data_IF_797560571791
#
_entry.id   IF_797560571791
#
_cell.length_a   1.000
_cell.length_b   1.000
_cell.length_c   1.000
_cell.angle_alpha   90.00
_cell.angle_beta   90.00
_cell.angle_gamma   90.00
#
_symmetry.space_group_name_H-M   'P 1'
#
loop_
_entity.id
_entity.type
_entity.pdbx_description
1 polymer ?
#
# COMPACT_ATOMS: atom_id res chain seq x y z
N UNK A 1 13.62 14.32 7.38
CA UNK A 1 13.93 15.98 6.86
C UNK A 1 13.93 15.87 5.77
N UNK A 2 15.26 15.69 5.05
CA UNK A 2 15.83 15.67 3.51
C UNK A 2 14.77 14.88 2.72
N UNK A 3 14.49 14.05 2.94
CA UNK A 3 13.40 13.04 1.79
C UNK A 3 12.01 13.81 1.41
N UNK A 4 11.40 14.46 2.83
CA UNK A 4 10.24 15.19 2.80
C UNK A 4 10.85 16.61 1.75
N UNK A 5 11.72 17.45 2.17
CA UNK A 5 12.04 18.66 1.41
C UNK A 5 12.60 18.41 0.25
N UNK A 6 13.38 17.36 -0.21
CA UNK A 6 13.39 17.30 -1.98
C UNK A 6 12.38 16.81 -2.65
N UNK A 7 11.26 15.57 -1.77
CA UNK A 7 9.81 15.69 -2.08
C UNK A 7 8.90 16.89 -2.48
N UNK A 8 9.13 17.66 -1.98
CA UNK A 8 8.01 18.47 -1.60
C UNK A 8 8.76 19.50 -2.96
N UNK A 9 9.94 20.18 -2.89
CA UNK A 9 10.41 20.87 -3.85
C UNK A 9 10.25 20.29 -5.67
N UNK A 10 10.66 18.93 -5.52
CA UNK A 10 10.48 18.25 -7.20
C UNK A 10 8.66 18.64 -7.41
N UNK A 11 7.64 18.46 -6.33
CA UNK A 11 6.64 18.73 -6.47
C UNK A 11 6.14 19.77 -7.04
N UNK A 12 6.92 20.89 -6.15
CA UNK A 12 6.82 22.27 -6.75
C UNK A 12 6.97 22.30 -7.85
N UNK A 13 8.57 21.84 -8.27
CA UNK A 13 8.48 22.06 -10.27
C UNK A 13 7.92 20.73 -10.87
N UNK A 14 7.11 20.36 -10.63
CA UNK A 14 6.45 19.26 -11.09
C UNK A 14 7.08 18.56 -12.41
N UNK A 15 8.41 17.59 -11.29
CA UNK A 15 9.67 17.09 -11.46
C UNK A 15 9.14 15.75 -10.87
N UNK A 16 9.66 14.55 -11.38
CA UNK A 16 9.58 13.20 -11.17
C UNK A 16 9.83 13.21 -10.31
N UNK A 17 9.70 12.43 -9.03
CA UNK A 17 10.03 11.70 -7.37
C UNK A 17 10.39 10.71 -7.67
N UNK A 18 10.60 9.66 -8.50
CA UNK A 18 11.18 8.42 -8.87
C UNK A 18 12.09 8.63 -9.91
N UNK A 19 13.32 7.67 -9.45
CA UNK A 19 14.37 7.32 -10.60
C UNK A 19 14.34 6.08 -11.20
N UNK A 20 14.37 5.76 -12.56
CA UNK A 20 14.22 4.94 -13.14
C UNK A 20 15.99 4.04 -13.70
N UNK A 21 16.03 2.99 -12.61
CA UNK A 21 17.48 1.92 -12.45
C UNK A 21 17.01 0.70 -13.44
N UNK A 22 17.79 0.48 -14.82
CA UNK A 22 17.28 -1.14 -14.96
C UNK A 22 16.47 -1.69 -14.99
N UNK A 23 15.19 -0.54 -15.54
CA UNK A 23 13.92 -0.85 -15.68
C UNK A 23 13.24 -0.70 -14.50
N UNK A 24 13.41 -0.33 -13.22
CA UNK A 24 12.91 -0.68 -11.67
C UNK A 24 12.40 0.63 -11.67
N UNK A 25 11.48 1.37 -10.97
CA UNK A 25 11.27 2.62 -10.43
C UNK A 25 11.71 2.44 -9.17
N UNK A 26 11.99 3.55 -8.48
CA UNK A 26 12.95 3.64 -6.96
C UNK A 26 12.16 5.16 -6.61
N UNK A 27 11.22 5.46 -5.88
CA UNK A 27 11.13 6.73 -5.29
C UNK A 27 11.27 6.90 -4.60
N UNK A 28 11.86 7.93 -4.11
CA UNK A 28 12.67 8.70 -3.61
C UNK A 28 12.50 8.32 -2.12
N UNK A 29 11.00 8.42 -1.42
CA UNK A 29 10.70 7.83 -0.30
C UNK A 29 10.76 6.57 0.21
N UNK A 30 11.26 5.63 -0.72
CA UNK A 30 11.57 4.30 -0.14
C UNK A 30 12.68 4.25 -0.65
N UNK A 31 13.72 4.61 -1.52
CA UNK A 31 14.93 4.16 -1.80
C UNK A 31 16.05 4.87 -0.81
N UNK A 32 15.42 6.26 -1.16
CA UNK A 32 16.60 6.97 -0.06
C UNK A 32 16.88 6.83 1.03
N UNK A 33 16.13 6.46 1.83
CA UNK A 33 15.86 5.97 3.32
C UNK A 33 16.80 4.51 3.66
N UNK A 34 16.70 4.01 2.65
CA UNK A 34 17.53 2.40 2.69
C UNK A 34 19.18 2.88 3.04
N UNK A 35 19.47 3.91 2.17
CA UNK A 35 21.19 4.22 2.35
C UNK A 35 21.34 4.70 3.54
N UNK A 36 20.93 5.27 4.22
CA UNK A 36 21.51 5.55 5.71
C UNK A 36 21.71 4.29 6.54
N UNK A 37 20.97 2.94 6.03
CA UNK A 37 21.02 1.62 6.64
C UNK A 37 21.70 0.52 6.26
N UNK A 38 22.42 0.50 4.65
CA UNK A 38 23.00 0.08 3.66
C UNK A 38 24.10 -0.97 4.51
N UNK A 39 24.61 0.11 5.37
CA UNK A 39 25.77 -0.53 5.93
C UNK A 39 26.03 -1.27 7.10
N UNK A 40 24.62 -1.02 7.78
CA UNK A 40 24.34 -2.35 9.26
C UNK A 40 23.14 -3.32 8.58
N UNK A 41 23.24 -3.51 7.36
CA UNK A 41 22.74 -5.14 6.90
C UNK A 41 23.71 -5.88 7.07
N UNK A 42 23.76 -7.07 8.13
CA UNK A 42 23.63 -8.13 8.35
C UNK A 42 23.77 -9.31 7.38
N UNK A 43 24.26 -10.05 7.42
CA UNK A 43 24.10 -11.64 6.26
C UNK A 43 22.79 -12.58 7.40
N UNK A 44 22.78 -12.29 8.02
CA UNK A 44 21.92 -12.78 9.40
C UNK A 44 20.42 -12.32 9.54
N UNK A 45 20.89 -10.85 9.26
CA UNK A 45 19.03 -9.76 9.83
C UNK A 45 18.72 -10.28 8.03
N UNK A 46 19.50 -10.42 7.29
CA UNK A 46 18.52 -10.41 5.66
C UNK A 46 18.16 -12.14 5.52
N UNK A 47 18.85 -12.86 6.26
CA UNK A 47 18.18 -14.25 6.22
C UNK A 47 17.25 -14.09 7.01
N UNK A 48 17.12 -13.55 8.19
CA UNK A 48 15.87 -13.57 9.32
C UNK A 48 14.48 -12.96 8.91
N UNK A 49 15.05 -11.70 7.53
CA UNK A 49 14.10 -11.15 6.82
C UNK A 49 12.85 -11.70 5.95
N UNK A 50 13.72 -12.60 4.98
CA UNK A 50 13.18 -13.31 3.61
C UNK A 50 13.15 -14.94 4.43
N UNK A 51 13.59 -15.63 4.90
CA UNK A 51 13.56 -17.17 5.81
C UNK A 51 11.96 -16.80 6.49
N UNK A 52 11.94 -15.94 6.95
CA UNK A 52 10.73 -16.03 8.36
C UNK A 52 9.08 -16.17 7.24
N UNK A 53 9.33 -16.89 6.69
CA UNK A 53 7.32 -17.09 6.73
C UNK A 53 6.08 -17.66 7.75
N UNK A 54 6.35 -16.60 8.23
CA UNK A 54 4.56 -16.75 9.58
C UNK A 54 3.45 -17.22 9.23
N UNK A 55 3.20 -17.34 7.71
CA UNK A 55 1.37 -17.58 7.08
C UNK A 55 1.91 -18.63 6.34
N UNK A 56 1.05 -19.74 6.82
CA UNK A 56 0.69 -21.05 6.18
C UNK A 56 -0.27 -20.16 4.45
N UNK A 57 0.52 -20.77 3.65
CA UNK A 57 0.56 -19.71 2.03
C UNK A 57 -1.07 -19.45 1.81
N UNK A 58 -2.47 -20.60 2.93
CA UNK A 58 -4.05 -20.90 2.69
C UNK A 58 -4.31 -19.16 2.72
N UNK A 59 -3.66 -18.49 4.38
CA UNK A 59 -3.97 -17.72 4.82
C UNK A 59 -4.34 -15.80 3.99
N UNK A 60 -2.52 -15.86 3.08
CA UNK A 60 -2.59 -15.42 2.67
C UNK A 60 -3.58 -15.17 1.02
N UNK A 61 -3.63 -15.89 0.73
CA UNK A 61 -4.70 -16.13 -0.38
C UNK A 61 -5.96 -16.02 -0.12
N UNK A 62 -6.33 -16.28 1.12
CA UNK A 62 -7.86 -15.53 1.81
C UNK A 62 -7.54 -14.25 1.50
N UNK A 63 -6.96 -13.43 2.63
CA UNK A 63 -6.89 -12.32 2.23
C UNK A 63 -6.62 -11.23 1.47
N UNK A 64 -5.87 -11.99 0.24
CA UNK A 64 -5.73 -11.08 -1.07
C UNK A 64 -7.12 -11.53 -1.74
N UNK A 65 -7.47 -12.40 -1.74
CA UNK A 65 -9.09 -12.81 -2.36
C UNK A 65 -10.20 -12.14 -1.92
N UNK A 66 -10.14 -12.07 -0.77
CA UNK A 66 -11.48 -11.70 0.19
C UNK A 66 -11.36 -10.09 0.29
N UNK A 67 -10.39 -9.47 0.15
CA UNK A 67 -10.36 -7.86 0.16
C UNK A 67 -10.79 -7.56 -1.01
N UNK A 68 -10.59 -7.71 -1.96
CA UNK A 68 -11.18 -7.30 -3.72
C UNK A 68 -12.45 -7.60 -3.72
N UNK A 69 -12.99 -8.77 -3.21
CA UNK A 69 -14.35 -9.35 -3.04
C UNK A 69 -15.22 -8.84 -2.17
N UNK A 70 -14.73 -8.63 -0.73
CA UNK A 70 -15.58 -7.72 0.30
C UNK A 70 -15.88 -6.70 -0.47
N UNK A 71 -14.59 -5.26 -1.11
CA UNK A 71 -14.71 -4.62 -1.70
C UNK A 71 -15.60 -4.20 -2.82
N UNK A 72 -15.82 -5.60 -3.94
CA UNK A 72 -16.49 -5.49 -4.62
C UNK A 72 -18.35 -5.50 -4.79
N UNK A 73 -18.28 -6.43 -3.12
CA UNK A 73 -19.61 -6.80 -2.74
C UNK A 73 -19.87 -5.76 -1.57
N UNK A 74 -19.24 -4.99 -1.14
CA UNK A 74 -19.53 -3.56 -0.25
C UNK A 74 -19.77 -2.38 -1.12
N UNK A 75 -19.10 -1.61 -2.11
CA UNK A 75 -19.61 -1.01 -3.18
C UNK A 75 -20.53 -1.51 -3.85
N UNK A 76 -20.44 -2.76 -4.20
CA UNK A 76 -21.65 -3.27 -5.30
C UNK A 76 -23.42 -2.93 -4.13
N UNK A 77 -22.84 -3.40 -2.71
CA UNK A 77 -24.49 -3.19 -2.07
C UNK A 77 -24.77 -2.10 -1.45
N UNK A 78 -23.33 -0.77 -0.66
CA UNK A 78 -23.60 0.58 -0.44
C UNK A 78 -24.25 1.57 -1.39
N UNK A 79 -23.81 1.28 -2.63
CA UNK A 79 -23.66 2.17 -3.70
C UNK A 79 -24.63 1.19 -5.22
N UNK A 80 -25.57 1.02 -4.63
CA UNK A 80 -26.81 0.59 -5.94
C UNK A 80 -27.10 1.87 -6.82
N UNK A 81 -26.03 3.19 -6.78
CA UNK A 81 -26.08 3.60 -8.11
C UNK A 81 -24.81 4.14 -8.50
N UNK A 82 -23.86 2.81 -8.22
CA UNK A 82 -22.62 2.92 -8.94
C UNK A 82 -22.75 2.54 -10.53
N UNK A 83 -22.10 3.15 -11.35
CA UNK A 83 -22.48 3.15 -12.92
C UNK A 83 -20.88 2.44 -13.59
N UNK A 84 -20.94 1.58 -14.13
CA UNK A 84 -19.98 0.83 -15.37
C UNK A 84 -19.82 2.14 -15.70
N UNK A 85 -18.30 2.72 -15.49
CA UNK A 85 -18.38 4.08 -16.62
C UNK A 85 -17.27 3.07 -17.88
N UNK A 86 -16.84 3.50 -18.92
CA UNK A 86 -16.31 3.27 -20.11
C UNK A 86 -15.00 4.18 -19.98
N UNK A 87 -14.31 4.07 -19.24
CA UNK A 87 -13.44 4.98 -18.85
C UNK A 87 -12.23 5.18 -20.45
N UNK A 88 -12.17 5.76 -20.79
CA UNK A 88 -11.00 6.21 -21.90
C UNK A 88 -9.80 5.20 -21.83
N UNK A 89 -9.74 4.63 -22.85
CA UNK A 89 -8.48 3.68 -22.76
C UNK A 89 -9.00 2.43 -22.08
N UNK A 90 -10.28 1.90 -21.47
CA UNK A 90 -10.48 0.79 -20.82
C UNK A 90 -10.20 -0.56 -21.07
N UNK A 91 -9.70 -0.67 -22.45
CA UNK A 91 -9.40 -1.83 -23.00
C UNK A 91 -7.93 -1.56 -22.87
N UNK A 92 -6.96 -0.62 -23.58
CA UNK A 92 -5.78 -0.53 -23.75
C UNK A 92 -4.86 -0.25 -22.10
N UNK A 93 -5.61 0.29 -21.05
CA UNK A 93 -4.72 0.43 -19.82
C UNK A 93 -6.15 -0.19 -18.67
N UNK A 94 -7.67 0.12 -18.81
CA UNK A 94 -8.02 -0.52 -18.02
C UNK A 94 -7.64 -2.72 -17.79
N UNK A 95 -8.01 -2.64 -18.55
CA UNK A 95 -7.95 -4.20 -18.50
C UNK A 95 -6.28 -4.66 -18.73
N UNK A 96 -5.65 -4.19 -19.61
CA UNK A 96 -4.34 -4.54 -20.07
C UNK A 96 -3.50 -4.36 -18.31
N UNK A 97 -3.95 -3.18 -17.58
CA UNK A 97 -3.08 -3.32 -16.53
C UNK A 97 -3.79 -4.37 -15.03
N UNK A 98 -4.54 -5.30 -15.65
CA UNK A 98 -5.15 -6.20 -14.64
C UNK A 98 -4.05 -7.14 -15.07
N UNK A 99 -3.77 -7.66 -17.06
CA UNK A 99 -3.33 -8.51 -17.07
C UNK A 99 -1.52 -8.57 -16.92
N UNK A 100 -0.94 -6.76 -16.77
CA UNK A 100 0.22 -6.14 -16.34
C UNK A 100 0.37 -5.91 -14.91
N UNK A 101 -0.73 -6.29 -13.96
CA UNK A 101 -0.60 -6.33 -12.72
C UNK A 101 0.97 -7.46 -12.34
N UNK A 102 0.93 -7.98 -12.83
CA UNK A 102 2.43 -8.72 -12.08
C UNK A 102 3.48 -7.85 -12.22
N UNK A 103 4.06 -7.56 -13.51
CA UNK A 103 4.89 -6.50 -14.60
C UNK A 103 5.00 -5.41 -13.42
N UNK A 104 4.05 -4.83 -13.42
CA UNK A 104 3.94 -3.47 -12.23
C UNK A 104 4.42 -3.91 -10.86
N UNK A 105 4.04 -4.94 -10.37
CA UNK A 105 4.14 -5.47 -9.27
C UNK A 105 5.73 -5.55 -9.66
N UNK A 106 6.47 -6.19 -10.17
CA UNK A 106 7.97 -7.04 -10.25
C UNK A 106 8.97 -5.25 -10.17
N UNK A 107 8.11 -4.33 -11.13
CA UNK A 107 9.23 -3.01 -11.14
C UNK A 107 8.66 -2.39 -9.49
N UNK A 108 7.92 -2.56 -9.15
CA UNK A 108 7.90 -2.01 -7.29
C UNK A 108 8.71 -3.02 -6.62
N UNK A 109 9.00 -3.82 -6.86
CA UNK A 109 9.15 -5.13 -5.61
C UNK A 109 10.56 -4.84 -5.09
N UNK A 110 11.78 -4.01 -5.74
CA UNK A 110 13.17 -3.63 -5.31
C UNK A 110 12.71 -2.61 -4.17
N UNK A 111 11.62 -1.57 -4.51
CA UNK A 111 11.97 -0.13 -3.57
C UNK A 111 11.22 -0.70 -2.51
N UNK A 112 10.02 -1.71 -2.20
CA UNK A 112 9.17 -2.44 -1.46
C UNK A 112 9.93 -2.77 -0.53
N UNK A 113 10.77 -3.82 -1.04
CA UNK A 113 11.78 -4.12 -0.25
C UNK A 113 12.66 -3.51 0.66
N UNK A 114 13.29 -2.40 0.09
CA UNK A 114 14.13 -1.51 0.90
C UNK A 114 13.49 -1.16 1.81
N UNK A 115 11.84 -0.40 1.40
CA UNK A 115 11.55 0.32 2.30
C UNK A 115 11.18 -0.74 3.66
N UNK A 116 10.48 -2.33 3.84
CA UNK A 116 10.54 -2.64 4.82
C UNK A 116 11.91 -3.62 5.39
N UNK A 117 12.98 -3.29 4.59
CA UNK A 117 14.15 -3.38 5.45
C UNK A 117 14.83 -2.55 6.30
N UNK A 118 14.45 -0.77 5.66
CA UNK A 118 14.56 0.62 6.77
C UNK A 118 13.88 -0.01 7.49
N UNK A 119 12.21 -0.22 7.10
CA UNK A 119 11.52 -0.19 8.67
C UNK A 119 11.75 -1.41 9.36
N UNK A 120 12.59 -2.51 8.78
CA UNK A 120 12.67 -3.59 10.28
C UNK A 120 14.22 -3.33 10.95
N UNK A 121 14.96 -2.01 10.60
CA UNK A 121 16.24 -1.64 10.91
C UNK A 121 15.51 -0.08 11.79
N UNK A 122 14.66 0.48 12.34
CA UNK A 122 14.08 1.18 12.65
C UNK A 122 13.32 1.12 13.77
N UNK A 123 12.78 -0.09 14.00
CA UNK A 123 11.93 -1.21 15.28
C UNK A 123 10.74 -1.30 14.74
N UNK A 124 10.45 -2.26 15.00
CA UNK A 124 8.98 -3.21 15.26
C UNK A 124 7.66 -3.03 15.93
N UNK A 125 8.09 -1.39 16.65
CA UNK A 125 6.90 -0.36 17.23
C UNK A 125 5.71 0.05 16.09
N UNK A 126 3.97 -0.37 16.38
CA UNK A 126 2.95 0.49 15.16
C UNK A 126 3.66 2.17 15.27
N UNK A 127 3.96 2.70 16.43
CA UNK A 127 4.10 3.87 16.30
C UNK A 127 5.25 4.38 15.74
N UNK A 128 6.46 3.70 15.63
CA UNK A 128 7.47 4.04 14.87
C UNK A 128 7.01 3.85 13.24
N UNK A 129 6.83 2.68 13.37
CA UNK A 129 6.67 2.56 11.81
C UNK A 129 5.56 3.26 11.53
N UNK A 130 4.44 4.30 11.81
CA UNK A 130 3.55 4.89 11.65
C UNK A 130 4.40 6.38 11.14
N UNK A 131 5.14 6.60 12.71
CA UNK A 131 5.71 7.87 12.28
C UNK A 131 6.95 7.79 10.88
N UNK A 132 7.81 7.07 11.01
CA UNK A 132 8.20 6.61 9.52
C UNK A 132 7.70 7.08 8.20
N UNK A 133 6.51 5.94 8.16
CA UNK A 133 6.10 5.92 6.90
C UNK A 133 5.06 7.46 6.80
N UNK A 134 4.50 7.75 7.49
CA UNK A 134 3.55 9.20 7.84
C UNK A 134 4.54 10.45 7.11
N UNK A 135 5.84 10.30 7.79
CA UNK A 135 7.07 11.06 7.21
C UNK A 135 7.33 11.04 6.38
N UNK A 136 7.97 9.48 5.44
CA UNK A 136 8.05 9.38 4.37
C UNK A 136 7.53 9.91 3.00
N UNK A 137 5.81 10.06 3.21
CA UNK A 137 5.31 10.17 2.30
C UNK A 137 4.26 11.16 2.58
N UNK A 138 4.37 11.75 3.47
CA UNK A 138 3.38 12.99 3.81
C UNK A 138 3.40 13.83 2.44
N UNK A 139 4.79 14.22 1.78
CA UNK A 139 4.78 15.48 0.53
C UNK A 139 4.25 15.33 -0.81
N UNK A 140 3.47 13.76 -0.83
CA UNK A 140 2.64 13.42 -1.38
C UNK A 140 1.24 13.64 -1.34
N UNK A 141 0.54 13.89 -0.26
CA UNK A 141 -0.73 14.13 0.21
C UNK A 141 -0.90 15.57 0.30
N UNK A 142 -0.05 16.45 1.08
CA UNK A 142 0.38 17.91 0.68
C UNK A 142 -0.14 18.77 0.20
N UNK A 143 -1.55 19.50 -0.14
CA UNK A 143 -2.38 20.01 -0.73
C UNK A 143 -1.32 21.20 -1.42
N UNK A 144 -0.46 21.68 -2.59
CA UNK A 144 0.24 22.73 -3.05
C UNK A 144 -0.68 24.15 -3.46
N UNK A 145 -1.91 23.82 -3.80
CA UNK A 145 -2.74 24.52 -3.73
C UNK A 145 -3.99 24.35 -2.50
N UNK A 146 -4.14 25.56 -2.25
CA UNK A 146 -5.43 25.45 -1.00
C UNK A 146 -6.50 25.90 -1.44
N UNK A 147 -6.66 26.25 -2.72
CA UNK A 147 -8.03 26.01 -3.58
C UNK A 147 -8.81 25.12 -3.48
N UNK A 148 -8.14 23.54 -3.63
CA UNK A 148 -8.38 22.26 -4.00
C UNK A 148 -8.49 21.57 -2.93
N UNK A 149 -8.07 21.94 -1.61
CA UNK A 149 -7.60 21.27 -0.66
C UNK A 149 -9.21 20.85 -0.01
N UNK A 150 -9.10 18.70 -0.11
CA UNK A 150 -10.02 18.04 0.27
C UNK A 150 -9.58 17.27 1.48
N UNK A 151 -10.46 17.45 2.55
CA UNK A 151 -9.47 17.02 3.89
C UNK A 151 -9.87 15.59 3.76
N UNK A 152 -10.79 14.49 3.19
CA UNK A 152 -10.95 13.24 2.86
C UNK A 152 -9.69 12.62 2.21
N UNK A 153 -8.63 13.35 1.58
CA UNK A 153 -7.35 12.64 1.07
C UNK A 153 -6.69 12.79 2.20
N UNK A 154 -5.98 13.93 3.26
CA UNK A 154 -5.38 13.38 4.23
C UNK A 154 -5.94 12.46 5.03
N UNK A 155 -7.33 12.00 5.31
CA UNK A 155 -8.17 11.10 5.79
C UNK A 155 -7.44 9.68 5.62
N UNK A 156 -7.52 9.63 4.35
CA UNK A 156 -7.14 8.36 3.39
C UNK A 156 -5.97 7.73 3.71
N UNK A 157 -5.04 8.93 3.44
CA UNK A 157 -3.53 8.88 3.71
C UNK A 157 -3.33 8.33 5.04
N UNK A 158 -3.72 8.77 6.33
CA UNK A 158 -3.73 8.23 7.92
C UNK A 158 -4.13 6.95 7.86
N UNK A 159 -5.58 6.58 7.48
CA UNK A 159 -5.73 4.96 7.43
C UNK A 159 -4.89 4.23 6.52
N UNK A 160 -4.61 4.92 5.45
CA UNK A 160 -3.41 3.72 4.50
C UNK A 160 -2.35 3.55 5.09
N UNK A 161 -2.04 4.73 5.56
CA UNK A 161 -0.22 4.58 6.55
C UNK A 161 -0.61 3.14 8.04
N UNK A 162 -1.62 3.65 8.57
CA UNK A 162 -2.07 3.14 9.97
C UNK A 162 -2.28 1.43 9.26
N UNK A 163 -2.92 1.34 8.36
CA UNK A 163 -2.85 -0.26 7.45
C UNK A 163 -1.42 -0.72 7.63
N UNK A 164 -0.61 0.14 7.00
CA UNK A 164 0.47 -0.47 6.53
C UNK A 164 1.42 -0.84 7.68
N UNK A 165 1.41 0.18 8.52
CA UNK A 165 2.25 -0.05 9.97
C UNK A 165 1.63 -1.23 10.62
N UNK A 166 0.42 -1.62 11.09
CA UNK A 166 -0.07 -2.84 11.49
C UNK A 166 0.41 -3.49 10.58
N UNK A 167 0.41 -4.33 9.20
CA UNK A 167 0.45 -5.21 8.52
C UNK A 167 2.44 -5.52 8.95
N UNK A 168 3.33 -4.86 9.20
CA UNK A 168 4.38 -4.43 9.09
C UNK A 168 4.88 -4.95 10.59
N UNK A 169 4.34 -4.62 11.73
CA UNK A 169 4.20 -4.31 13.14
C UNK A 169 3.84 -6.45 13.13
N UNK A 170 2.57 -6.17 12.78
CA UNK A 170 2.23 -7.57 13.21
C UNK A 170 2.36 -9.04 12.30
N UNK A 171 2.25 -8.62 11.11
CA UNK A 171 2.92 -10.04 10.39
C UNK A 171 4.22 -9.93 9.89
N UNK A 172 5.31 -9.19 10.27
CA UNK A 172 6.64 -9.48 9.96
C UNK A 172 7.39 -10.19 8.58
N UNK A 173 6.58 -9.58 7.54
CA UNK A 173 6.82 -10.74 6.25
C UNK A 173 6.74 -9.62 4.88
N UNK A 174 8.18 -9.96 4.83
CA UNK A 174 8.53 -8.91 3.66
C UNK A 174 7.65 -9.27 2.00
N UNK A 175 7.37 -10.59 1.70
CA UNK A 175 6.49 -10.59 0.95
C UNK A 175 5.06 -10.03 1.20
N UNK A 176 4.63 -10.19 1.82
CA UNK A 176 3.28 -9.73 2.41
C UNK A 176 3.50 -8.47 2.42
N UNK A 177 4.16 -7.82 3.12
CA UNK A 177 4.09 -6.08 2.93
C UNK A 177 3.97 -5.89 1.60
N UNK A 178 4.87 -6.39 0.55
CA UNK A 178 5.58 -5.98 -0.97
C UNK A 178 3.76 -5.96 -1.36
N UNK A 179 3.29 -7.19 -1.64
CA UNK A 179 2.32 -7.52 -2.43
C UNK A 179 1.13 -6.38 -2.09
N UNK A 180 1.23 -6.24 -0.26
CA UNK A 180 -0.13 -5.77 0.13
C UNK A 180 0.48 -4.36 -0.26
N UNK A 181 1.41 -3.65 0.13
CA UNK A 181 1.47 -2.29 -0.02
C UNK A 181 1.38 -1.74 -1.70
N UNK A 182 1.46 -2.73 -2.14
CA UNK A 182 1.13 -2.31 -4.06
C UNK A 182 0.00 -2.79 -4.33
N UNK A 183 -0.98 -4.19 -4.07
CA UNK A 183 -2.07 -4.02 -4.28
C UNK A 183 -3.02 -3.24 -3.59
N UNK A 184 -3.17 -2.86 -2.45
CA UNK A 184 -4.29 -2.15 -2.22
C UNK A 184 -4.91 -0.76 -2.60
N UNK A 185 -3.35 0.03 -2.84
CA UNK A 185 -3.67 1.40 -3.94
C UNK A 185 -3.89 0.56 -5.30
N UNK A 186 -2.94 -0.10 -5.81
CA UNK A 186 -3.59 -0.33 -7.16
C UNK A 186 -5.24 -0.55 -6.98
N UNK A 187 -5.98 -1.39 -6.47
CA UNK A 187 -7.13 -2.12 -6.52
C UNK A 187 -8.18 -1.10 -6.23
N UNK A 188 -7.77 -0.26 -5.51
CA UNK A 188 -8.57 1.26 -5.28
C UNK A 188 -8.58 2.01 -6.18
N UNK A 189 -7.80 2.50 -6.94
CA UNK A 189 -7.40 3.16 -8.02
C UNK A 189 -7.86 2.91 -9.21
N UNK A 190 -7.21 1.71 -9.76
CA UNK A 190 -8.19 1.12 -10.72
C UNK A 190 -9.42 1.48 -10.89
N UNK A 191 -10.10 0.78 -10.18
CA UNK A 191 -11.61 0.57 -9.76
C UNK A 191 -11.99 2.35 -10.13
N UNK A 192 -11.83 3.15 -9.11
CA UNK A 192 -12.73 4.45 -8.86
C UNK A 192 -11.73 5.64 -9.36
N UNK A 193 -10.25 5.57 -9.81
CA UNK A 193 -9.85 6.72 -10.36
C UNK A 193 -8.65 6.97 -9.58
N UNK A 194 -8.06 7.93 -9.96
CA UNK A 194 -7.62 9.72 -9.51
C UNK A 194 -6.95 10.42 -10.52
N UNK A 195 -7.64 11.62 -10.20
CA UNK A 195 -6.79 12.61 -10.73
C UNK A 195 -5.46 13.31 -10.69
N UNK A 196 -4.89 12.54 -9.95
CA UNK A 196 -3.88 12.67 -9.36
C UNK A 196 -2.99 11.73 -10.29
N UNK A 197 -2.59 12.60 -11.33
CA UNK A 197 -1.14 12.23 -12.03
C UNK A 197 -0.03 11.17 -11.44
N UNK A 198 0.29 12.08 -10.56
CA UNK A 198 1.35 11.19 -9.61
C UNK A 198 0.99 9.94 -8.68
N UNK A 199 -0.12 9.72 -8.52
CA UNK A 199 -0.48 8.48 -8.01
C UNK A 199 -0.61 7.60 -9.06
N UNK A 200 -1.05 7.71 -10.57
CA UNK A 200 -1.48 7.02 -11.32
C UNK A 200 -0.38 6.55 -11.50
N UNK A 201 1.22 7.53 -12.17
CA UNK A 201 2.10 7.39 -12.77
C UNK A 201 2.95 6.26 -11.66
N UNK A 202 2.65 6.49 -10.75
CA UNK A 202 3.31 5.73 -9.14
C UNK A 202 2.79 4.30 -9.64
N UNK A 203 1.66 3.76 -9.85
CA UNK A 203 0.94 2.57 -9.66
C UNK A 203 0.91 1.87 -10.86
N UNK A 204 1.08 2.91 -12.32
CA UNK A 204 0.87 1.78 -13.16
C UNK A 204 1.97 2.07 -14.67
N UNK A 205 2.14 2.42 -14.20
CA UNK A 205 3.69 3.54 -15.36
C UNK A 205 3.75 4.43 -16.31
N UNK A 206 2.25 4.57 -16.90
CA UNK A 206 2.01 5.12 -17.97
C UNK A 206 2.13 6.76 -17.70
N UNK A 207 2.15 7.60 -19.05
CA UNK A 207 2.47 8.97 -18.68
C UNK A 207 0.66 9.51 -18.75
N UNK A 208 0.17 9.00 -18.00
CA UNK A 208 -1.43 9.26 -17.99
C UNK A 208 -1.48 11.05 -16.89
N UNK A 209 -2.01 11.58 -17.23
CA UNK A 209 -2.66 12.81 -16.20
C UNK A 209 -3.30 12.53 -15.29
N UNK A 210 -4.46 11.63 -15.41
CA UNK A 210 -5.60 11.37 -15.06
C UNK A 210 -6.30 9.56 -15.26
N UNK A 211 -7.02 9.07 -14.50
CA UNK A 211 -7.37 7.87 -14.54
C UNK A 211 -9.03 8.03 -14.12
N UNK A 212 -9.85 7.28 -14.66
CA UNK A 212 -11.38 7.39 -14.45
C UNK A 212 -11.89 6.41 -13.68
N UNK A 213 -11.00 5.63 -13.82
CA UNK A 213 -11.81 4.35 -13.11
C UNK A 213 -12.66 3.62 -13.64
N UNK A 214 -12.70 1.83 -13.60
CA UNK A 214 -14.12 0.95 -13.80
C UNK A 214 -15.47 1.31 -13.12
N UNK A 215 -15.28 2.04 -12.29
CA UNK A 215 -16.92 2.58 -11.44
C UNK A 215 -16.43 4.37 -11.23
N UNK A 216 -17.41 5.07 -11.60
CA UNK A 216 -18.28 6.18 -11.14
C UNK A 216 -19.01 6.30 -9.96
N UNK A 217 -18.74 7.47 -9.44
CA UNK A 217 -19.95 7.91 -8.27
C UNK A 217 -20.18 9.02 -8.31
N UNK A 218 -21.11 9.63 -8.34
CA UNK A 218 -21.63 10.66 -8.47
C UNK A 218 -21.39 11.50 -6.73
N UNK A 219 -21.32 12.80 -6.88
CA UNK A 219 -21.42 13.93 -5.85
C UNK A 219 -20.47 13.35 -4.45
N UNK A 220 -20.79 13.99 -3.57
CA UNK A 220 -20.29 13.83 -2.11
C UNK A 220 -19.91 12.19 -2.30
N UNK A 221 -20.65 11.44 -2.63
CA UNK A 221 -20.08 9.80 -2.06
C UNK A 221 -18.88 9.34 -2.75
N UNK A 222 -18.18 9.96 -4.16
CA UNK A 222 -17.74 9.91 -4.67
C UNK A 222 -16.05 10.14 -3.58
N UNK A 223 -16.52 10.81 -3.26
CA UNK A 223 -14.99 11.55 -2.48
C UNK A 223 -15.06 10.55 -0.72
N UNK A 224 -15.73 9.72 -0.51
CA UNK A 224 -15.46 8.57 0.95
C UNK A 224 -15.42 7.53 0.74
N UNK A 225 -15.47 7.43 -0.73
CA UNK A 225 -15.09 5.88 -1.69
C UNK A 225 -13.20 5.00 -0.94
N UNK A 226 -12.22 6.25 -1.50
CA UNK A 226 -10.88 6.26 -1.01
C UNK A 226 -10.50 5.66 0.30
N UNK A 227 -11.06 7.04 1.37
CA UNK A 227 -11.23 6.55 2.69
C UNK A 227 -11.64 5.25 3.20
N UNK A 228 -13.45 4.72 3.09
CA UNK A 228 -14.29 4.14 3.22
C UNK A 228 -13.11 2.83 2.97
N UNK A 229 -12.59 2.88 1.93
CA UNK A 229 -12.13 1.33 1.44
C UNK A 229 -10.91 1.26 2.16
N UNK A 230 -9.97 2.21 2.37
CA UNK A 230 -8.81 1.91 3.50
C UNK A 230 -9.41 1.81 5.02
N UNK A 231 -10.01 2.12 5.41
CA UNK A 231 -10.92 2.17 6.78
C UNK A 231 -11.14 0.40 6.63
N UNK A 232 -11.75 -0.17 6.01
CA UNK A 232 -12.22 -1.53 6.07
C UNK A 232 -11.19 -2.38 5.74
N UNK A 233 -10.16 -2.13 4.76
CA UNK A 233 -8.96 -2.28 5.07
C UNK A 233 -8.01 -3.02 6.14
N UNK A 234 -8.18 -1.55 7.14
CA UNK A 234 -7.31 -1.37 8.48
C UNK A 234 -8.70 -2.33 8.87
N UNK A 235 -9.66 -1.98 9.01
CA UNK A 235 -9.94 -2.95 10.05
C UNK A 235 -10.23 -4.20 9.96
N UNK A 236 -10.38 -5.19 8.59
CA UNK A 236 -9.97 -6.22 8.25
C UNK A 236 -8.51 -6.70 8.74
N UNK A 237 -7.28 -5.51 8.35
CA UNK A 237 -6.47 -6.58 9.21
C UNK A 237 -6.11 -6.54 10.76
N UNK A 238 -7.16 -5.74 11.95
CA UNK A 238 -6.81 -5.56 12.81
C UNK A 238 -7.94 -6.66 13.46
N UNK A 239 -9.11 -7.27 12.83
CA UNK A 239 -9.76 -8.35 12.99
C UNK A 239 -8.91 -9.53 12.69
N UNK A 240 -8.01 -9.69 11.33
CA UNK A 240 -7.36 -10.65 11.26
C UNK A 240 -5.99 -10.97 12.03
N UNK A 241 -5.59 -9.55 12.68
CA UNK A 241 -4.55 -9.78 14.02
C UNK A 241 -4.85 -10.07 14.78
N UNK A 242 -5.93 -10.19 15.52
CA UNK A 242 -6.63 -10.74 16.63
C UNK A 242 -6.64 -12.13 16.90
N UNK A 243 -7.14 -12.95 15.49
CA UNK A 243 -7.45 -14.37 14.37
C UNK A 243 -5.91 -14.91 15.04
N UNK A 244 -5.02 -14.05 14.36
CA UNK A 244 -3.62 -14.89 14.27
C UNK A 244 -2.89 -15.28 15.59
N UNK A 245 -3.31 -14.29 16.60
CA UNK A 245 -2.91 -14.12 17.94
C UNK A 245 -3.34 -15.15 18.68
N UNK A 246 -4.46 -15.72 18.65
CA UNK A 246 -5.41 -17.02 18.95
C UNK A 246 -4.79 -18.41 18.47
N UNK A 247 -4.04 -18.23 17.85
CA UNK A 247 -3.99 -19.29 17.37
C UNK A 247 -2.72 -19.88 17.59
N UNK A 248 -1.58 -18.57 17.39
CA UNK A 248 -0.84 -19.16 18.15
C UNK A 248 -0.35 -19.65 19.62
N UNK A 249 -1.55 -19.07 20.14
CA UNK A 249 -1.41 -18.95 21.77
C UNK A 249 -2.31 -20.62 22.20
N UNK A 250 -3.28 -21.11 21.33
CA UNK A 250 -4.18 -22.61 20.89
C UNK A 250 -2.88 -23.53 20.93
N UNK A 251 -2.02 -23.44 19.97
CA UNK A 251 -1.12 -24.14 19.86
C UNK A 251 0.82 -24.17 20.86
N UNK A 252 0.93 -23.20 21.67
CA UNK A 252 1.46 -23.62 22.74
C UNK A 252 0.86 -23.92 24.15
N UNK A 253 -0.43 -23.88 24.03
CA UNK A 253 -1.49 -24.74 24.72
C UNK A 253 -1.20 -26.11 24.96
N UNK A 254 -1.37 -26.52 23.22
CA UNK A 254 -1.05 -27.87 22.79
C UNK A 254 0.37 -28.06 22.82
N UNK A 255 1.28 -28.31 22.99
CA UNK A 255 2.46 -28.29 22.86
C UNK A 255 2.66 -28.45 24.83
N UNK A 256 2.33 -28.16 25.53
CA UNK A 256 2.44 -28.20 26.69
C UNK A 256 1.69 -29.23 27.38
N UNK A 257 0.57 -29.73 26.66
CA UNK A 257 -0.06 -30.77 27.15
C UNK A 257 0.58 -32.14 26.52
N UNK A 258 1.48 -32.11 25.72
CA UNK A 258 2.17 -32.89 25.41
C UNK A 258 3.32 -33.68 26.09
N UNK A 259 3.78 -32.61 27.00
CA UNK A 259 4.91 -33.18 27.21
C UNK A 259 5.00 -33.35 29.07
N UNK A 260 3.31 -33.47 28.92
CA UNK A 260 3.12 -34.08 30.57
C UNK A 260 2.20 -35.59 30.20
#
# INVERSE_FOLDING_TARGET
>A
SAVNAAGLLLRYFNLPDYIILIGFRFHLSAAVPFLFIIKSLDEEFLKNIFLHTVFSHKTIFAFLLFIPLVIGAVSGYLFAGVELNDPRYFYEFGLSSIVDLPLYLIWNIPQLILLFLFLSKTGRSFYSSFFVLFFLFLYLFIPLELKTFNYLNPVAFIIFISALSLVFCKFNNVYFFVVYSFLIPWVIFLSFGSDSERIINILFAAKYISWEGFFTTGGKVGELIIPAFFFIVLATNIIFSIFVKKKESSLLKKSDNFVS
#
